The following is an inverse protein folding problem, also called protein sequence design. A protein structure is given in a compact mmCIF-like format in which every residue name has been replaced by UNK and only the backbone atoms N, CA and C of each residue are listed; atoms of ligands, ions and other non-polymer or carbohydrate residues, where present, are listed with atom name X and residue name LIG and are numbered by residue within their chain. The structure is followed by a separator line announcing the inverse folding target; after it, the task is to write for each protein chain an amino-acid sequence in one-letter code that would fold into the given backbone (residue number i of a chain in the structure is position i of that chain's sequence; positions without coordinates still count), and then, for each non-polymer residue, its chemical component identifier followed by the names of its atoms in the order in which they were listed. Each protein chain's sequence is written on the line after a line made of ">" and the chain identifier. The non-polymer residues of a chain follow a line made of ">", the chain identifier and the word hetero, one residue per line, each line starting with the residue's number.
data_IF_339302894945
#
_entry.id   IF_339302894945
#
_cell.length_a   1.000
_cell.length_b   1.000
_cell.length_c   1.000
_cell.angle_alpha   90.00
_cell.angle_beta   90.00
_cell.angle_gamma   90.00
#
_symmetry.space_group_name_H-M   'P 1'
#
loop_
_entity.id
_entity.type
_entity.pdbx_description
1 polymer ?
#
# COMPACT_ATOMS: atom_id res chain seq x y z
N UNK A 1 -17.27 12.21 5.61
CA UNK A 1 -16.59 12.72 7.08
C UNK A 1 -16.45 10.98 7.33
N UNK A 2 -15.40 10.48 7.99
CA UNK A 2 -15.28 8.59 8.48
C UNK A 2 -14.98 9.20 9.68
N UNK A 3 -15.67 7.64 10.30
CA UNK A 3 -15.56 7.39 11.93
C UNK A 3 -14.58 7.00 12.01
N UNK A 4 -13.88 6.40 13.29
CA UNK A 4 -12.62 6.35 14.14
C UNK A 4 -12.19 5.18 13.31
N UNK A 5 -13.01 4.47 12.89
CA UNK A 5 -13.34 2.79 12.31
C UNK A 5 -12.39 3.27 10.86
N UNK A 6 -13.04 4.45 10.03
CA UNK A 6 -12.69 5.32 8.72
C UNK A 6 -13.77 4.40 7.86
N UNK A 7 -15.05 4.03 8.71
CA UNK A 7 -16.13 4.07 7.68
C UNK A 7 -16.78 5.67 7.75
N UNK A 8 -17.22 5.44 5.93
CA UNK A 8 -17.90 6.71 5.67
C UNK A 8 -19.21 7.13 6.17
N UNK A 9 -19.94 8.37 6.29
CA UNK A 9 -20.46 8.89 6.52
C UNK A 9 -22.05 8.71 4.80
N UNK A 10 -20.77 8.49 3.98
CA UNK A 10 -22.01 7.97 2.56
C UNK A 10 -20.74 8.66 1.68
N UNK A 11 -21.16 8.41 0.23
CA UNK A 11 -21.16 8.82 -1.15
C UNK A 11 -21.45 8.86 -1.93
N UNK A 12 -21.07 9.61 -3.17
CA UNK A 12 -21.72 10.12 -3.94
C UNK A 12 -21.69 8.59 -4.81
N UNK A 13 -22.96 8.38 -5.62
CA UNK A 13 -23.36 6.67 -6.28
C UNK A 13 -22.84 7.34 -7.76
N UNK A 14 -23.06 6.05 -8.91
CA UNK A 14 -22.45 6.26 -10.20
C UNK A 14 -23.81 7.54 -10.46
N UNK A 15 -24.84 8.01 -10.02
CA UNK A 15 -25.64 8.93 -10.89
C UNK A 15 -25.20 10.27 -10.44
N UNK A 16 -24.07 10.30 -9.40
CA UNK A 16 -23.75 11.41 -8.96
C UNK A 16 -24.91 12.02 -7.28
N UNK A 17 -25.18 11.07 -7.10
CA UNK A 17 -26.59 11.14 -5.71
C UNK A 17 -25.73 10.66 -4.10
N UNK A 18 -25.97 11.73 -3.17
CA UNK A 18 -25.19 11.52 -2.07
C UNK A 18 -26.30 10.15 -1.38
N UNK A 19 -25.56 9.20 -0.81
CA UNK A 19 -25.60 8.41 -0.14
C UNK A 19 -25.43 7.99 0.82
N UNK A 20 -25.88 7.69 2.03
CA UNK A 20 -25.57 7.45 3.11
C UNK A 20 -25.81 5.89 3.41
N UNK A 21 -25.03 5.25 4.40
CA UNK A 21 -25.34 3.75 5.06
C UNK A 21 -26.21 4.21 5.84
N UNK A 22 -27.42 2.71 5.99
CA UNK A 22 -28.45 2.58 6.80
C UNK A 22 -27.43 2.02 8.29
N UNK A 23 -27.74 2.59 9.23
CA UNK A 23 -27.08 1.67 10.73
C UNK A 23 -26.58 0.55 10.75
N UNK A 24 -27.79 -0.41 10.04
CA UNK A 24 -27.13 -1.83 9.84
C UNK A 24 -26.45 -2.13 8.51
N UNK A 25 -26.45 -1.35 8.45
CA UNK A 25 -25.20 -1.24 6.99
C UNK A 25 -23.68 -1.28 7.91
N UNK A 26 -23.69 -0.02 8.77
CA UNK A 26 -22.80 0.50 9.38
C UNK A 26 -21.99 -0.63 10.58
N UNK A 27 -23.22 -1.65 11.30
CA UNK A 27 -22.72 -2.38 11.80
C UNK A 27 -22.46 -3.45 11.44
N UNK A 28 -22.84 -3.62 10.05
CA UNK A 28 -22.32 -4.60 9.34
C UNK A 28 -21.09 -4.73 8.73
N UNK A 29 -20.29 -3.25 8.52
CA UNK A 29 -18.93 -3.05 8.24
C UNK A 29 -18.27 -3.34 8.91
N UNK A 30 -18.43 -3.30 10.97
CA UNK A 30 -17.93 -3.30 11.70
C UNK A 30 -17.46 -4.54 12.32
N UNK A 31 -18.73 -5.21 12.08
CA UNK A 31 -18.37 -6.78 12.26
C UNK A 31 -17.75 -7.01 11.27
N UNK A 32 -17.76 -7.26 9.80
CA UNK A 32 -16.68 -7.99 9.48
C UNK A 32 -15.28 -7.28 9.01
N UNK A 33 -15.56 -6.00 9.44
CA UNK A 33 -13.91 -5.45 10.44
C UNK A 33 -13.01 -6.08 11.14
N UNK A 34 -13.82 -6.81 12.20
CA UNK A 34 -13.61 -7.47 13.42
C UNK A 34 -13.57 -5.91 14.65
N UNK A 35 -14.30 -5.48 14.47
CA UNK A 35 -14.34 -4.12 14.96
C UNK A 35 -14.30 -4.31 16.70
N UNK A 36 -13.78 -4.26 17.37
CA UNK A 36 -13.37 -4.48 19.24
C UNK A 36 -13.12 -2.57 19.34
N UNK A 37 -13.95 -2.29 20.74
CA UNK A 37 -14.11 -0.70 21.09
C UNK A 37 -14.74 0.67 20.09
N UNK A 38 -13.75 1.61 20.18
CA UNK A 38 -13.94 2.66 19.80
C UNK A 38 -12.67 3.20 18.51
N UNK A 39 -12.07 2.39 18.24
CA UNK A 39 -11.11 2.89 17.24
C UNK A 39 -10.15 1.44 16.85
N UNK A 40 -9.48 1.76 16.09
CA UNK A 40 -9.12 0.34 15.21
C UNK A 40 -7.44 0.21 16.30
N UNK A 41 -6.58 -0.95 16.59
CA UNK A 41 -5.34 -0.56 17.08
C UNK A 41 -4.22 -0.25 16.28
N UNK A 42 -2.93 0.41 16.88
CA UNK A 42 -2.42 1.36 16.17
C UNK A 42 -1.78 0.04 15.16
N UNK A 43 -1.10 0.38 14.11
CA UNK A 43 -0.70 -0.62 12.95
C UNK A 43 0.84 -0.65 13.22
N UNK A 44 1.43 -1.74 13.07
CA UNK A 44 3.22 -1.75 13.84
C UNK A 44 3.67 -1.72 12.00
N UNK A 45 3.42 -0.81 11.61
CA UNK A 45 4.09 0.10 10.25
C UNK A 45 3.85 1.35 9.63
N UNK A 46 4.59 2.41 9.73
CA UNK A 46 4.95 3.55 9.15
C UNK A 46 5.26 3.38 7.51
N UNK A 47 4.13 4.40 6.89
CA UNK A 47 4.48 4.62 5.34
C UNK A 47 4.85 6.07 5.41
N UNK A 48 5.91 6.18 4.48
CA UNK A 48 6.35 7.44 4.17
C UNK A 48 6.82 7.95 3.24
N UNK A 49 6.60 9.09 1.90
CA UNK A 49 7.83 9.53 1.04
C UNK A 49 9.19 9.52 1.09
N UNK A 50 10.12 9.48 0.41
CA UNK A 50 11.31 9.40 0.40
C UNK A 50 12.08 11.17 0.57
N UNK A 51 12.44 11.79 1.59
CA UNK A 51 12.76 13.32 1.57
C UNK A 51 11.63 13.63 3.05
N UNK A 52 10.60 12.92 2.94
CA UNK A 52 9.42 13.14 4.67
C UNK A 52 10.41 13.19 5.64
N UNK A 53 9.78 14.33 6.64
CA UNK A 53 10.54 13.85 7.88
C UNK A 53 9.74 13.04 8.95
N UNK A 54 10.13 12.37 9.55
CA UNK A 54 10.08 11.19 10.52
C UNK A 54 10.03 11.62 12.00
N UNK A 55 9.07 11.78 12.86
CA UNK A 55 9.58 12.62 14.65
C UNK A 55 9.31 11.28 14.85
N UNK A 56 10.33 10.60 15.50
CA UNK A 56 10.56 9.54 16.47
C UNK A 56 10.25 9.76 17.60
N UNK A 57 9.36 9.88 19.02
CA UNK A 57 9.54 10.29 20.33
C UNK A 57 10.33 9.91 21.23
N UNK A 58 11.06 8.86 20.33
CA UNK A 58 11.84 7.95 21.85
C UNK A 58 13.19 8.00 21.18
N UNK A 59 14.24 7.77 21.60
CA UNK A 59 15.99 7.01 21.18
C UNK A 59 15.23 5.94 20.32
N UNK A 60 16.46 5.80 19.50
CA UNK A 60 15.33 4.36 18.45
C UNK A 60 16.66 3.88 17.47
N UNK A 61 16.92 2.96 16.87
CA UNK A 61 17.62 2.44 16.20
C UNK A 61 16.91 1.97 14.98
N UNK A 62 17.34 2.78 14.02
CA UNK A 62 16.70 2.30 12.26
C UNK A 62 17.38 1.17 11.80
N UNK A 63 17.44 -0.40 11.09
CA UNK A 63 17.48 -0.81 10.62
C UNK A 63 17.21 -0.54 9.32
N UNK A 64 18.27 -0.25 8.49
CA UNK A 64 17.89 -0.41 6.75
C UNK A 64 17.61 -1.42 6.09
N UNK A 65 17.17 -1.93 4.88
CA UNK A 65 16.85 -2.85 3.96
C UNK A 65 18.04 -3.75 3.70
N UNK A 66 19.33 -3.34 3.58
CA UNK A 66 20.59 -3.71 3.32
C UNK A 66 21.19 -4.33 4.61
N UNK A 67 20.46 -3.80 5.30
CA UNK A 67 20.92 -4.50 6.95
C UNK A 67 21.98 -3.38 7.64
N UNK A 68 21.98 -2.28 7.11
CA UNK A 68 23.20 -0.97 7.87
C UNK A 68 22.13 0.15 8.79
N UNK A 69 22.63 -0.29 10.03
CA UNK A 69 21.91 0.37 11.21
C UNK A 69 22.63 1.98 11.27
N UNK A 70 21.40 2.31 12.24
CA UNK A 70 22.04 3.87 12.70
C UNK A 70 20.82 3.88 13.92
N UNK A 71 21.51 4.53 15.36
CA UNK A 71 20.83 4.62 16.03
C UNK A 71 20.59 5.89 16.52
N UNK A 72 19.19 6.99 16.48
CA UNK A 72 19.53 8.37 16.29
C UNK A 72 17.93 8.91 17.70
N UNK A 73 18.00 9.40 18.06
CA UNK A 73 16.95 10.29 18.64
C UNK A 73 16.49 11.55 18.39
N UNK A 74 14.98 11.56 18.13
CA UNK A 74 13.78 12.38 17.77
C UNK A 74 13.79 11.78 16.45
N UNK A 75 14.13 12.90 15.41
CA UNK A 75 14.36 12.81 14.14
C UNK A 75 14.62 12.29 13.28
N UNK A 76 14.37 11.15 12.17
CA UNK A 76 15.12 10.51 11.22
C UNK A 76 15.59 10.81 10.09
N UNK A 77 16.93 10.67 9.60
CA UNK A 77 17.82 11.11 9.18
C UNK A 77 16.50 11.51 7.82
N UNK A 78 16.96 12.45 7.02
CA UNK A 78 15.99 12.97 5.83
C UNK A 78 16.36 11.89 4.23
N UNK A 79 17.23 11.09 4.90
CA UNK A 79 18.04 10.84 3.21
C UNK A 79 18.34 9.17 3.54
N UNK A 80 16.88 8.76 3.76
CA UNK A 80 16.69 7.21 4.37
C UNK A 80 16.24 6.68 2.37
N UNK A 81 16.94 6.13 1.98
CA UNK A 81 16.38 5.36 0.89
C UNK A 81 14.88 5.04 0.41
N UNK A 82 13.91 4.74 -0.63
CA UNK A 82 13.22 4.13 -0.61
C UNK A 82 13.68 2.47 -0.57
N UNK A 83 12.50 2.07 0.47
CA UNK A 83 12.79 0.23 0.72
C UNK A 83 11.73 -0.04 1.69
N UNK A 84 11.80 -1.43 2.59
CA UNK A 84 11.61 -1.76 3.97
C UNK A 84 12.50 -1.62 4.88
N UNK A 85 12.11 -1.28 5.40
CA UNK A 85 13.29 -0.98 7.16
C UNK A 85 12.65 -1.43 8.38
N UNK A 86 13.54 -1.51 9.49
CA UNK A 86 12.81 -1.77 11.23
C UNK A 86 13.52 -0.74 11.60
N UNK A 87 12.10 0.11 12.46
CA UNK A 87 12.38 0.95 13.22
C UNK A 87 12.50 0.22 14.62
N UNK A 88 13.64 0.20 15.42
CA UNK A 88 13.64 -0.73 16.83
C UNK A 88 13.03 0.96 17.41
N UNK A 89 12.08 0.61 18.28
CA UNK A 89 11.67 1.52 19.97
C UNK A 89 13.71 1.32 21.04
N UNK A 90 13.56 2.18 21.52
CA UNK A 90 14.81 2.29 22.57
C UNK A 90 13.93 1.99 23.75
N UNK A 91 13.22 1.48 24.23
CA UNK A 91 11.85 0.96 25.59
C UNK A 91 11.80 -0.20 25.53
N UNK A 92 12.22 -0.96 24.54
CA UNK A 92 12.00 -2.37 24.27
C UNK A 92 10.56 -2.56 23.85
N UNK A 93 9.97 -1.54 23.16
CA UNK A 93 8.74 -1.47 22.74
C UNK A 93 9.14 -2.79 21.16
N UNK A 94 8.09 -3.01 20.23
CA UNK A 94 7.82 -4.11 19.50
C UNK A 94 8.45 -3.28 18.39
N UNK A 95 9.59 -3.86 17.36
CA UNK A 95 9.77 -3.47 15.81
C UNK A 95 8.83 -2.71 15.06
N UNK A 96 8.68 -1.66 14.56
CA UNK A 96 8.01 -1.00 13.46
C UNK A 96 8.09 -1.29 12.35
N UNK A 97 7.54 -1.76 11.23
CA UNK A 97 8.01 -1.59 9.81
C UNK A 97 8.06 -0.19 9.24
N UNK A 98 8.88 0.23 9.10
CA UNK A 98 9.35 1.38 8.32
C UNK A 98 9.57 1.40 7.07
N UNK A 99 8.50 1.97 5.71
CA UNK A 99 8.23 1.62 4.21
C UNK A 99 8.42 3.30 3.59
N UNK A 100 9.92 3.38 3.09
CA UNK A 100 9.73 4.26 2.50
C UNK A 100 9.69 4.20 0.85
N UNK A 101 8.51 5.22 0.56
CA UNK A 101 8.08 5.35 -1.11
C UNK A 101 8.87 6.38 -1.49
N UNK A 102 9.18 6.36 -3.19
CA UNK A 102 9.73 7.28 -4.54
C UNK A 102 8.35 8.26 -3.83
N UNK A 103 6.90 8.22 -3.32
CA UNK A 103 6.10 9.01 -3.80
C UNK A 103 5.58 9.05 -5.39
N UNK A 104 6.39 8.67 -6.18
CA UNK A 104 5.81 8.48 -7.64
C UNK A 104 6.04 6.69 -8.42
N UNK A 105 4.99 6.44 -9.02
CA UNK A 105 5.49 5.40 -10.03
C UNK A 105 6.14 5.58 -10.78
N UNK A 106 7.55 5.14 -11.22
CA UNK A 106 8.18 5.49 -12.90
C UNK A 106 7.05 5.21 -13.55
N UNK A 107 7.02 6.14 -14.46
CA UNK A 107 6.79 6.26 -15.73
C UNK A 107 7.51 6.21 -17.20
N UNK A 108 7.35 5.66 -18.34
CA UNK A 108 8.02 6.05 -19.63
C UNK A 108 7.90 7.54 -20.30
N UNK A 109 9.53 7.72 -20.25
CA UNK A 109 9.55 8.90 -20.74
C UNK A 109 8.96 9.38 -22.42
N UNK A 110 8.68 8.03 -22.75
CA UNK A 110 8.26 7.92 -24.52
C UNK A 110 6.78 7.67 -24.15
N UNK A 111 5.84 8.71 -25.55
CA UNK A 111 4.59 8.35 -25.68
C UNK A 111 4.66 6.75 -26.39
N UNK A 112 3.73 5.97 -25.76
CA UNK A 112 3.64 4.45 -27.00
C UNK A 112 2.44 3.93 -27.16
N UNK A 113 2.32 3.07 -27.82
CA UNK A 113 0.66 2.40 -27.83
C UNK A 113 1.29 0.91 -27.53
N UNK A 114 0.06 -0.13 -27.31
CA UNK A 114 0.34 -1.32 -27.24
C UNK A 114 -0.98 -2.20 -27.58
N UNK A 115 -0.60 -3.53 -27.45
CA UNK A 115 -2.33 -4.06 -27.39
C UNK A 115 -2.95 -4.62 -26.55
N UNK A 116 -4.12 -4.48 -25.89
CA UNK A 116 -4.38 -5.04 -24.75
C UNK A 116 -5.15 -6.87 -25.44
N UNK A 117 -4.81 -7.44 -24.84
CA UNK A 117 -5.23 -8.64 -25.54
C UNK A 117 -5.45 -9.52 -23.78
N UNK A 118 -7.02 -10.52 -24.12
CA UNK A 118 -6.98 -11.53 -23.43
C UNK A 118 -6.21 -12.85 -23.94
N UNK A 119 -5.20 -12.96 -22.87
CA UNK A 119 -4.05 -14.24 -23.13
C UNK A 119 -4.75 -15.30 -23.45
N UNK A 120 -5.99 -15.77 -22.36
CA UNK A 120 -6.71 -17.27 -22.72
C UNK A 120 -7.14 -17.57 -24.07
N UNK A 121 -7.99 -15.80 -24.73
CA UNK A 121 -8.56 -16.10 -26.11
C UNK A 121 -7.72 -16.27 -27.27
N UNK A 122 -5.75 -15.51 -27.04
CA UNK A 122 -5.22 -15.24 -27.57
C UNK A 122 -4.53 -16.82 -28.31
N UNK A 123 -5.19 -17.51 -29.06
CA UNK A 123 -4.43 -19.12 -29.42
C UNK A 123 -4.04 -18.55 -30.38
N UNK A 124 -2.76 -19.68 -30.93
CA UNK A 124 -2.19 -20.18 -32.40
C UNK A 124 -2.57 -21.68 -32.51
N UNK A 125 -2.13 -22.45 -33.93
CA UNK A 125 -2.49 -23.89 -34.33
C UNK A 125 -1.53 -24.73 -33.25
N UNK A 126 -0.28 -24.48 -32.14
CA UNK A 126 0.10 -25.12 -31.43
C UNK A 126 -0.48 -25.06 -29.83
N UNK A 127 -1.51 -24.05 -30.08
CA UNK A 127 -2.34 -23.81 -28.28
C UNK A 127 -3.19 -25.19 -28.15
N UNK A 128 -3.09 -25.91 -26.70
CA UNK A 128 -4.11 -26.91 -26.55
C UNK A 128 -5.24 -26.25 -25.67
N UNK A 129 -6.16 -25.65 -26.39
CA UNK A 129 -7.52 -25.03 -26.35
C UNK A 129 -7.74 -23.68 -25.68
N UNK A 130 -6.52 -22.91 -25.11
CA UNK A 130 -6.41 -21.72 -24.55
C UNK A 130 -5.09 -21.48 -24.72
N UNK A 131 -4.71 -19.59 -25.03
CA UNK A 131 -3.73 -18.99 -24.98
C UNK A 131 -2.57 -19.00 -23.68
N UNK A 132 -1.19 -19.50 -23.95
CA UNK A 132 -0.69 -19.17 -23.23
C UNK A 132 0.92 -18.45 -23.04
N UNK A 133 1.83 -18.57 -22.44
CA UNK A 133 3.32 -17.58 -22.42
C UNK A 133 4.16 -18.17 -24.18
N UNK A 134 3.61 -18.94 -24.68
CA UNK A 134 4.10 -18.97 -25.70
C UNK A 134 3.63 -18.66 -27.19
N UNK A 135 2.22 -18.40 -27.07
CA UNK A 135 1.44 -17.36 -27.68
C UNK A 135 1.72 -15.87 -27.25
N UNK A 136 1.83 -15.57 -26.22
CA UNK A 136 2.01 -14.41 -25.43
C UNK A 136 3.55 -13.71 -26.49
N UNK A 137 4.44 -14.75 -26.29
CA UNK A 137 5.71 -14.72 -26.82
C UNK A 137 5.27 -14.28 -28.61
N UNK A 138 4.58 -15.28 -29.57
CA UNK A 138 4.43 -14.80 -30.46
C UNK A 138 3.58 -13.12 -30.61
N UNK A 139 2.85 -12.78 -29.57
CA UNK A 139 1.84 -11.61 -29.91
C UNK A 139 2.99 -10.50 -29.86
N UNK A 140 3.95 -10.63 -28.89
CA UNK A 140 5.11 -9.72 -28.41
C UNK A 140 5.92 -9.37 -29.20
N UNK A 141 5.52 -9.80 -30.69
CA UNK A 141 7.03 -9.90 -31.54
C UNK A 141 6.46 -9.00 -32.77
#
# INVERSE_FOLDING_TARGET
>A
MTDAWGIADGYHDAFGEWRAPTPATHEALLRAMGAEGEAPPPAPVIVRRAGERIEVPARARLVLEDGAALDFDGTLPVDIPPGYHELRPGDDGPPIRLIVSPGRCPVPSRRGWGWAAQLYATRSSHSWGIGDLSDLRALSR
#
